data_IF_953741904409
#
_entry.id   IF_953741904409
#
_cell.length_a   1.000
_cell.length_b   1.000
_cell.length_c   1.000
_cell.angle_alpha   90.00
_cell.angle_beta   90.00
_cell.angle_gamma   90.00
#
_symmetry.space_group_name_H-M   'P 1'
#
loop_
_entity.id
_entity.type
_entity.pdbx_description
1 polymer ?
#
# COMPACT_ATOMS: atom_id res chain seq x y z
N UNK A 1 51.82 -2.20 32.56
CA UNK A 1 50.84 -1.38 31.25
C UNK A 1 49.81 -2.64 30.95
N UNK A 2 50.48 -3.06 29.64
CA UNK A 2 49.80 -4.31 29.39
C UNK A 2 48.20 -4.82 30.05
N UNK A 3 48.53 -5.52 31.25
CA UNK A 3 47.24 -5.75 31.76
C UNK A 3 46.19 -4.64 32.22
N UNK A 4 46.22 -3.69 32.79
CA UNK A 4 45.37 -2.61 32.94
C UNK A 4 45.21 -2.24 31.43
N UNK A 5 45.59 -1.99 30.56
CA UNK A 5 44.65 -1.71 29.19
C UNK A 5 44.20 -3.12 28.74
N UNK A 6 44.39 -3.77 28.83
CA UNK A 6 43.30 -5.38 28.74
C UNK A 6 42.30 -4.98 29.80
N UNK A 7 42.08 -5.23 30.66
CA UNK A 7 41.17 -4.39 31.84
C UNK A 7 40.09 -3.69 31.24
N UNK A 8 41.01 -2.12 30.92
CA UNK A 8 40.03 -1.35 30.29
C UNK A 8 39.39 -0.95 29.06
N UNK A 9 39.97 -2.00 28.41
CA UNK A 9 39.28 -2.36 26.99
C UNK A 9 38.35 -3.91 27.10
N UNK A 10 38.54 -4.37 28.21
CA UNK A 10 37.49 -5.39 28.52
C UNK A 10 36.18 -4.80 29.32
N UNK A 11 36.19 -3.64 29.96
CA UNK A 11 35.42 -2.93 30.71
C UNK A 11 34.40 -2.00 29.76
N UNK A 12 35.31 -1.77 28.88
CA UNK A 12 35.08 -0.76 27.60
C UNK A 12 34.14 -1.68 27.00
N UNK A 13 34.05 -2.72 26.35
CA UNK A 13 33.56 -3.45 25.72
C UNK A 13 31.97 -4.07 26.30
N UNK A 14 32.57 -4.14 27.86
CA UNK A 14 31.27 -5.25 28.49
C UNK A 14 30.28 -3.38 28.80
N UNK A 15 30.46 -2.37 29.22
CA UNK A 15 29.73 -1.18 29.17
C UNK A 15 28.66 -0.91 27.63
N UNK A 16 29.81 -0.85 26.98
CA UNK A 16 29.16 -0.84 25.16
C UNK A 16 27.84 -1.99 24.59
N UNK A 17 28.57 -3.25 25.67
CA UNK A 17 27.59 -4.44 25.32
C UNK A 17 26.03 -3.69 25.95
N UNK A 18 26.41 -3.47 27.17
CA UNK A 18 25.34 -3.12 28.39
C UNK A 18 24.47 -2.02 27.66
N UNK A 19 25.33 -1.34 27.15
CA UNK A 19 24.38 0.12 26.46
C UNK A 19 23.95 -0.06 25.54
N UNK A 20 24.03 -0.91 24.54
CA UNK A 20 23.57 -1.66 23.18
C UNK A 20 22.49 -2.36 23.98
N UNK A 21 22.35 -3.44 24.53
CA UNK A 21 21.52 -4.09 24.87
C UNK A 21 20.33 -3.36 25.77
N UNK A 22 20.86 -2.45 26.42
CA UNK A 22 19.64 -1.76 27.40
C UNK A 22 19.02 -0.90 26.13
N UNK A 23 19.94 -0.04 25.28
CA UNK A 23 19.31 0.78 23.84
C UNK A 23 18.11 0.29 23.59
N UNK A 24 17.88 -1.66 22.47
CA UNK A 24 17.28 -2.08 22.63
C UNK A 24 16.46 -2.76 23.27
N UNK A 25 16.36 -2.60 24.25
CA UNK A 25 15.22 -2.55 25.28
C UNK A 25 13.94 -1.49 26.27
N UNK A 26 15.08 -0.38 25.71
CA UNK A 26 14.16 0.72 26.08
C UNK A 26 13.68 1.16 24.74
N UNK A 27 14.04 0.81 23.51
CA UNK A 27 13.03 0.99 22.24
C UNK A 27 12.05 1.23 22.84
N UNK A 28 10.88 2.00 21.98
CA UNK A 28 9.74 2.01 22.16
C UNK A 28 9.31 0.49 20.74
N UNK A 29 8.35 -0.32 20.82
CA UNK A 29 7.84 -0.96 19.56
C UNK A 29 6.99 -0.22 19.06
N UNK A 30 7.99 1.29 18.31
CA UNK A 30 6.87 2.22 17.91
C UNK A 30 6.44 1.90 16.78
N UNK A 31 7.56 1.37 15.42
CA UNK A 31 7.54 1.61 14.02
C UNK A 31 7.34 -0.21 13.80
N UNK A 32 5.58 -0.26 13.38
CA UNK A 32 5.70 -1.78 13.17
C UNK A 32 6.46 -1.90 11.63
N UNK A 33 6.80 -1.22 11.13
CA UNK A 33 7.70 -1.15 9.41
C UNK A 33 8.55 -2.13 9.37
N UNK A 34 9.67 -2.21 10.27
CA UNK A 34 10.64 -2.70 10.41
C UNK A 34 10.53 -4.59 10.96
N UNK A 35 10.41 -4.30 12.08
CA UNK A 35 9.53 -5.78 11.99
C UNK A 35 9.00 -6.52 11.53
N UNK A 36 7.92 -5.34 10.61
CA UNK A 36 7.07 -6.46 9.56
C UNK A 36 7.74 -6.73 8.74
N UNK A 37 8.74 -6.08 8.26
CA UNK A 37 9.72 -6.19 6.75
C UNK A 37 10.74 -7.33 7.42
N UNK A 38 10.98 -7.49 8.66
CA UNK A 38 12.38 -8.48 8.99
C UNK A 38 11.29 -9.81 9.31
N UNK A 39 9.83 -10.17 9.65
CA UNK A 39 9.24 -11.46 9.75
C UNK A 39 8.58 -11.68 8.38
N UNK A 40 9.01 -10.56 7.17
CA UNK A 40 8.67 -11.72 5.60
C UNK A 40 9.82 -13.18 6.20
N UNK A 41 9.56 -14.25 5.33
CA UNK A 41 10.23 -15.02 5.19
C UNK A 41 11.31 -14.72 4.74
N UNK A 42 12.80 -14.94 4.64
CA UNK A 42 13.83 -15.46 4.12
C UNK A 42 13.96 -15.62 2.36
N UNK A 43 14.33 -14.70 1.30
CA UNK A 43 14.03 -14.85 0.16
C UNK A 43 13.01 -15.55 -0.66
N UNK A 44 12.43 -14.77 -0.12
CA UNK A 44 10.49 -14.63 -0.49
C UNK A 44 9.95 -13.74 -1.51
N UNK A 45 10.98 -12.32 -1.75
CA UNK A 45 10.18 -11.38 -2.13
C UNK A 45 10.63 -11.27 -3.01
N UNK A 46 10.47 -11.41 -4.58
CA UNK A 46 10.79 -11.15 -5.82
C UNK A 46 10.99 -9.92 -6.41
N UNK A 47 10.15 -8.56 -5.33
CA UNK A 47 10.46 -7.42 -5.59
C UNK A 47 10.16 -6.40 -4.32
N UNK A 48 11.48 -5.61 -4.09
CA UNK A 48 11.59 -4.64 -2.77
C UNK A 48 11.32 -3.50 -3.46
N UNK A 49 10.23 -2.38 -2.91
CA UNK A 49 9.76 -0.99 -3.48
C UNK A 49 11.03 0.05 -2.91
N UNK A 50 11.89 0.61 -3.26
CA UNK A 50 12.44 1.52 -2.03
C UNK A 50 11.90 2.90 -2.79
N UNK A 51 12.10 4.31 -1.45
CA UNK A 51 11.39 5.54 -2.11
C UNK A 51 11.08 5.93 -0.57
N UNK A 52 10.14 7.16 -1.26
CA UNK A 52 9.65 8.03 -0.05
C UNK A 52 7.82 7.32 0.00
N UNK A 53 7.64 8.56 1.02
CA UNK A 53 6.06 8.60 0.93
C UNK A 53 5.22 8.43 -0.30
N UNK A 54 5.85 8.85 -1.62
CA UNK A 54 5.33 8.66 -2.43
C UNK A 54 5.13 7.06 -3.00
N UNK A 55 6.03 6.22 -2.86
CA UNK A 55 5.66 4.87 -2.85
C UNK A 55 4.74 4.13 -1.87
N UNK A 56 5.01 4.43 -0.58
CA UNK A 56 4.36 3.88 0.80
C UNK A 56 2.64 4.33 0.27
N UNK A 57 2.08 5.73 -0.33
CA UNK A 57 0.91 5.54 -0.62
C UNK A 57 0.85 5.47 -2.49
N UNK A 58 1.50 5.31 -2.95
CA UNK A 58 1.46 4.96 -4.63
C UNK A 58 1.66 3.46 -5.62
N UNK A 59 1.93 3.01 -4.81
CA UNK A 59 2.14 1.17 -5.10
C UNK A 59 1.69 0.29 -3.71
N UNK A 60 0.58 -0.48 -5.00
CA UNK A 60 0.10 -1.58 -3.82
C UNK A 60 0.21 -2.78 -3.85
N UNK A 61 1.53 -3.79 -2.86
CA UNK A 61 1.78 -5.01 -3.30
C UNK A 61 0.50 -5.99 -3.34
N UNK A 62 -0.64 -5.78 -3.11
CA UNK A 62 -1.91 -6.79 -3.05
C UNK A 62 -2.34 -6.89 -4.48
N UNK A 63 -1.88 -5.99 -5.22
CA UNK A 63 -2.60 -5.01 -6.46
C UNK A 63 -1.35 -6.26 -7.68
N UNK A 64 -0.27 -5.67 -7.43
CA UNK A 64 1.23 -6.49 -8.24
C UNK A 64 1.08 -7.51 -7.90
N UNK A 65 0.61 -8.65 -6.59
CA UNK A 65 0.40 -10.15 -6.59
C UNK A 65 -0.98 -10.44 -7.58
N UNK A 66 -2.09 -9.72 -7.53
CA UNK A 66 -3.10 -9.81 -7.99
C UNK A 66 -3.07 -10.11 -9.66
N UNK A 67 -2.14 -9.10 -10.00
CA UNK A 67 -1.94 -9.05 -11.51
C UNK A 67 -0.97 -9.76 -11.92
N UNK A 68 0.21 -10.23 -11.24
CA UNK A 68 1.43 -10.88 -11.47
C UNK A 68 1.44 -12.13 -10.79
N UNK A 69 1.32 -12.47 -9.76
CA UNK A 69 1.30 -13.35 -8.87
C UNK A 69 2.94 -13.04 -8.17
N UNK A 70 3.43 -12.19 -8.37
CA UNK A 70 4.71 -11.49 -7.59
C UNK A 70 4.66 -11.29 -6.42
N UNK A 71 5.51 -11.35 -5.85
CA UNK A 71 5.52 -11.02 -3.90
C UNK A 71 6.34 -9.23 -3.83
N UNK A 72 5.79 -8.43 -3.24
CA UNK A 72 6.71 -7.49 -3.35
C UNK A 72 6.35 -6.63 -2.14
N UNK A 73 7.40 -5.84 -1.21
CA UNK A 73 7.32 -4.97 -0.02
C UNK A 73 7.82 -3.57 -0.65
N UNK A 74 7.18 -2.86 0.09
CA UNK A 74 7.18 -1.37 -0.15
C UNK A 74 8.13 -1.12 1.25
N UNK A 75 9.43 -1.01 1.47
CA UNK A 75 10.67 -0.27 2.59
C UNK A 75 11.07 0.55 2.31
N UNK A 76 9.99 1.30 2.38
CA UNK A 76 10.22 2.81 1.91
C UNK A 76 9.73 4.06 3.26
N UNK A 77 9.98 5.05 3.55
CA UNK A 77 9.39 6.12 4.84
C UNK A 77 9.39 7.50 3.81
N UNK A 78 8.58 7.83 4.56
CA UNK A 78 8.45 9.80 4.96
C UNK A 78 9.62 10.25 4.00
N UNK A 79 9.58 10.83 3.46
CA UNK A 79 11.14 11.68 2.73
C UNK A 79 12.11 11.13 2.33
N UNK A 80 12.63 10.07 2.23
CA UNK A 80 13.92 8.97 2.55
C UNK A 80 14.48 9.62 1.27
N UNK A 81 15.69 10.37 1.08
CA UNK A 81 16.40 10.60 -0.01
C UNK A 81 16.96 9.13 -0.29
N UNK A 82 17.63 9.43 -2.05
CA UNK A 82 18.03 8.55 -2.68
C UNK A 82 19.66 7.93 -1.82
N UNK A 83 20.58 8.31 -1.04
CA UNK A 83 21.56 8.52 -0.08
C UNK A 83 21.09 6.90 0.65
N UNK A 84 19.87 7.90 1.50
CA UNK A 84 18.90 6.75 2.52
C UNK A 84 18.38 5.62 1.93
N UNK A 85 17.74 5.68 0.78
CA UNK A 85 17.42 4.37 -0.14
C UNK A 85 18.24 3.44 -0.48
N UNK A 86 19.61 3.75 -0.65
CA UNK A 86 21.17 2.75 -0.79
C UNK A 86 21.24 2.29 0.56
N UNK A 87 21.10 2.90 1.48
CA UNK A 87 21.78 1.92 2.56
C UNK A 87 20.01 1.10 3.37
N UNK A 88 19.05 1.53 2.89
CA UNK A 88 18.05 0.60 2.93
C UNK A 88 17.56 -0.48 1.99
N UNK A 89 18.58 -0.39 1.04
CA UNK A 89 18.68 -1.52 -0.09
C UNK A 89 19.87 -2.15 0.63
N UNK A 90 20.98 -1.94 1.07
CA UNK A 90 21.54 -2.73 1.64
C UNK A 90 21.12 -2.96 2.96
N UNK A 91 19.99 -2.83 3.92
CA UNK A 91 19.41 -3.60 4.74
C UNK A 91 18.62 -4.62 4.04
N UNK A 92 17.95 -4.19 3.28
CA UNK A 92 17.19 -5.78 2.71
C UNK A 92 17.68 -6.93 1.99
N UNK A 93 19.01 -6.59 1.25
CA UNK A 93 19.80 -7.38 0.72
C UNK A 93 20.38 -8.40 1.90
N UNK A 94 19.91 -8.14 3.23
CA UNK A 94 20.42 -8.91 4.61
C UNK A 94 19.75 -10.11 4.77
N UNK A 95 18.07 -10.31 3.99
CA UNK A 95 17.21 -11.46 4.17
C UNK A 95 16.28 -11.89 3.30
N UNK A 96 16.59 -10.91 2.21
CA UNK A 96 15.62 -11.15 0.77
C UNK A 96 16.84 -10.91 -0.48
N UNK A 97 16.77 -11.74 -1.27
CA UNK A 97 17.05 -11.69 -2.58
C UNK A 97 16.38 -11.51 -3.82
N UNK A 98 15.75 -10.07 -3.55
CA UNK A 98 14.43 -10.21 -4.93
C UNK A 98 15.45 -10.16 -6.15
N UNK A 99 14.49 -10.57 -7.75
CA UNK A 99 14.97 -10.14 -8.60
C UNK A 99 14.70 -8.97 -9.09
N UNK A 100 14.05 -7.73 -8.63
CA UNK A 100 14.39 -6.56 -8.85
C UNK A 100 13.74 -5.95 -7.95
N UNK A 101 14.78 -4.42 -7.93
CA UNK A 101 14.87 -3.35 -7.22
C UNK A 101 13.69 -2.23 -7.80
N UNK A 102 12.57 -1.81 -7.30
CA UNK A 102 11.79 -0.52 -7.62
C UNK A 102 12.60 0.55 -6.92
N UNK A 103 12.72 1.97 -7.55
CA UNK A 103 13.12 2.82 -6.60
C UNK A 103 12.37 4.19 -7.33
N UNK A 104 11.36 4.62 -6.62
CA UNK A 104 11.31 6.03 -6.76
C UNK A 104 11.89 7.40 -6.65
N UNK A 105 11.81 8.20 -7.50
CA UNK A 105 12.69 9.27 -8.41
C UNK A 105 12.07 10.41 -7.19
N UNK A 106 10.83 10.20 -6.70
CA UNK A 106 10.53 11.81 -6.29
C UNK A 106 11.51 12.90 -5.41
N UNK A 107 12.16 11.90 -4.40
CA UNK A 107 13.11 12.88 -3.47
C UNK A 107 14.16 13.68 -4.48
N UNK A 108 14.57 12.87 -5.85
CA UNK A 108 15.73 13.63 -6.43
C UNK A 108 14.80 14.93 -7.01
N UNK A 109 13.63 15.15 -7.17
CA UNK A 109 12.55 16.57 -7.53
C UNK A 109 13.23 17.84 -6.66
N UNK A 110 12.93 18.87 -7.10
CA UNK A 110 13.23 20.07 -6.91
C UNK A 110 12.34 20.41 -5.58
N UNK A 111 13.16 21.02 -4.44
CA UNK A 111 12.40 21.04 -3.41
C UNK A 111 11.92 20.54 -2.59
N UNK A 112 11.66 19.23 -2.73
CA UNK A 112 11.39 18.01 -2.37
C UNK A 112 12.58 16.95 -1.59
N UNK A 113 13.50 17.70 -1.13
CA UNK A 113 15.19 16.83 -0.66
C UNK A 113 15.17 17.72 0.93
N UNK A 114 14.08 19.02 0.81
CA UNK A 114 14.19 19.56 2.40
C UNK A 114 13.18 18.88 2.75
N UNK A 115 13.26 17.23 3.39
CA UNK A 115 12.75 16.47 4.48
C UNK A 115 13.47 16.32 5.88
N UNK A 116 12.50 16.51 6.78
CA UNK A 116 12.86 16.75 7.83
C UNK A 116 13.87 15.51 8.21
N UNK A 117 15.54 15.75 9.02
CA UNK A 117 15.71 15.35 9.71
C UNK A 117 15.26 14.36 10.80
N UNK A 118 14.15 14.63 11.48
CA UNK A 118 14.01 13.70 12.51
C UNK A 118 13.14 12.16 11.25
N UNK A 119 12.46 12.14 10.75
CA UNK A 119 11.76 11.23 9.99
C UNK A 119 13.17 9.87 9.83
N UNK A 120 14.41 11.02 9.14
CA UNK A 120 15.49 9.65 8.46
C UNK A 120 16.30 9.43 10.06
N UNK A 121 16.11 10.29 11.23
CA UNK A 121 16.65 9.64 12.29
C UNK A 121 15.72 8.70 13.38
N UNK A 122 14.48 8.62 12.73
CA UNK A 122 13.58 7.44 13.06
C UNK A 122 13.82 6.42 12.64
N UNK A 123 13.67 6.63 11.50
CA UNK A 123 13.88 5.51 10.06
C UNK A 123 15.17 4.88 10.30
N UNK A 124 16.16 5.06 10.31
CA UNK A 124 17.47 4.36 10.85
C UNK A 124 17.36 3.78 12.04
N UNK A 125 16.82 4.35 13.19
CA UNK A 125 16.85 3.84 14.82
C UNK A 125 15.97 2.69 14.70
N UNK A 126 15.22 2.83 13.62
CA UNK A 126 13.74 1.97 13.68
C UNK A 126 13.63 0.64 12.93
N UNK A 127 14.31 0.81 11.74
CA UNK A 127 14.56 -0.04 10.49
C UNK A 127 15.99 -0.47 9.94
N UNK A 128 16.36 -0.17 10.61
CA UNK A 128 18.00 -0.23 10.67
C UNK A 128 18.90 -1.07 11.55
N UNK A 129 19.62 -1.81 11.34
CA UNK A 129 21.13 -2.47 11.83
C UNK A 129 22.45 -2.29 11.62
N UNK A 130 22.86 -2.74 12.66
CA UNK A 130 24.75 -2.72 12.45
C UNK A 130 25.25 -1.26 11.89
N UNK A 131 25.97 -1.35 10.90
CA UNK A 131 26.62 -0.35 9.96
C UNK A 131 25.58 0.11 9.04
N UNK A 132 24.46 0.01 8.73
CA UNK A 132 23.54 0.63 7.72
C UNK A 132 23.26 1.77 8.70
N UNK A 133 22.43 1.21 9.64
CA UNK A 133 22.18 2.21 10.75
C UNK A 133 23.00 3.29 11.39
N UNK A 134 24.36 3.39 11.66
CA UNK A 134 25.15 3.85 11.84
C UNK A 134 25.61 4.70 10.88
N UNK A 135 25.95 4.44 9.33
CA UNK A 135 25.89 5.26 8.21
C UNK A 135 24.84 6.19 7.97
N UNK A 136 23.61 5.92 7.87
CA UNK A 136 22.74 6.44 7.82
C UNK A 136 22.31 7.76 8.75
N UNK A 137 22.52 7.36 9.88
CA UNK A 137 22.73 8.68 11.02
C UNK A 137 23.49 9.79 11.11
N UNK A 138 25.01 9.18 10.63
CA UNK A 138 26.00 9.75 10.57
C UNK A 138 25.95 11.01 9.24
N UNK A 139 25.36 9.98 8.28
CA UNK A 139 24.70 11.52 7.11
C UNK A 139 23.74 12.59 7.34
N UNK A 140 24.03 12.64 8.48
CA UNK A 140 22.45 13.63 9.23
C UNK A 140 23.12 14.34 9.97
N UNK A 141 23.13 15.82 9.74
CA UNK A 141 23.65 17.07 9.73
C UNK A 141 24.37 17.37 11.45
N UNK A 142 23.22 16.99 12.54
CA UNK A 142 23.33 17.03 13.97
C UNK A 142 24.26 15.76 14.55
N UNK A 143 25.30 15.57 14.05
CA UNK A 143 25.70 14.74 14.99
C UNK A 143 25.64 14.18 16.64
N UNK A 144 25.07 15.20 17.24
CA UNK A 144 24.88 14.58 18.73
C UNK A 144 23.69 14.03 18.85
N UNK A 145 22.56 14.40 17.66
CA UNK A 145 21.16 13.42 17.81
C UNK A 145 21.71 12.59 17.41
N UNK A 146 22.19 12.41 16.02
CA UNK A 146 23.09 10.98 15.26
C UNK A 146 23.16 10.15 16.56
N UNK A 147 23.91 10.52 17.51
CA UNK A 147 24.94 9.49 18.71
C UNK A 147 23.63 9.61 19.93
N UNK A 148 22.85 10.30 19.88
CA UNK A 148 21.74 9.80 20.69
C UNK A 148 20.89 8.65 20.15
N UNK A 149 20.52 8.72 19.13
CA UNK A 149 19.78 7.61 18.36
C UNK A 149 20.78 6.12 18.02
N UNK A 150 21.98 6.57 18.03
CA UNK A 150 22.66 5.32 17.90
C UNK A 150 22.90 4.54 19.50
N UNK A 151 22.79 5.18 20.60
CA UNK A 151 22.74 4.78 21.85
C UNK A 151 21.29 5.25 22.17
N UNK A 152 20.51 4.57 21.75
CA UNK A 152 19.04 4.98 22.07
C UNK A 152 18.49 5.15 23.63
N UNK A 153 19.28 4.71 24.21
CA UNK A 153 19.09 4.48 25.52
C UNK A 153 19.16 5.49 26.40
N UNK A 154 19.45 6.84 25.86
CA UNK A 154 19.67 7.98 26.12
C UNK A 154 18.80 8.80 26.04
N UNK A 155 18.06 8.38 24.74
CA UNK A 155 16.50 8.87 24.45
C UNK A 155 15.61 8.59 25.12
N UNK A 156 15.54 7.38 25.80
CA UNK A 156 14.12 6.36 26.31
C UNK A 156 14.65 6.04 27.93
N UNK A 157 15.66 6.46 28.51
CA UNK A 157 15.98 6.51 29.41
C UNK A 157 15.17 6.61 31.01
N UNK A 158 14.29 7.86 30.14
CA UNK A 158 13.12 8.09 31.55
C UNK A 158 11.64 6.72 31.11
N UNK A 159 12.04 5.99 30.22
CA UNK A 159 10.84 5.15 30.32
C UNK A 159 11.77 3.74 31.47
N UNK A 160 12.52 3.65 32.09
CA UNK A 160 13.00 3.00 32.90
C UNK A 160 11.84 2.64 33.84
N UNK A 161 10.73 3.59 34.39
CA UNK A 161 9.83 3.29 35.51
C UNK A 161 8.72 2.78 34.62
N UNK A 162 8.71 2.39 32.79
CA UNK A 162 7.05 1.77 32.51
C UNK A 162 8.17 0.32 32.23
N UNK A 163 9.32 -0.30 32.50
CA UNK A 163 9.62 -1.67 32.34
C UNK A 163 8.64 -2.31 32.40
N UNK A 164 8.61 -3.23 32.48
CA UNK A 164 8.47 -4.43 33.15
C UNK A 164 8.92 -5.47 32.47
N UNK A 165 9.09 -6.75 33.42
CA UNK A 165 10.37 -7.44 33.30
C UNK A 165 9.76 -8.43 32.05
N UNK A 166 8.87 -8.25 31.48
CA UNK A 166 8.34 -8.49 29.87
C UNK A 166 9.09 -8.06 28.71
N UNK A 167 8.98 -6.64 29.20
CA UNK A 167 9.72 -5.49 28.01
C UNK A 167 11.42 -5.99 27.88
N UNK A 168 11.82 -6.80 29.05
CA UNK A 168 13.12 -7.39 29.20
C UNK A 168 13.52 -8.14 28.14
N UNK A 169 12.45 -8.70 27.96
CA UNK A 169 12.41 -10.27 26.84
C UNK A 169 12.37 -9.49 25.30
N UNK A 170 13.48 -9.40 24.78
CA UNK A 170 13.77 -9.10 23.15
C UNK A 170 12.60 -10.13 22.60
N UNK A 171 11.21 -9.70 22.79
CA UNK A 171 10.21 -11.21 21.73
C UNK A 171 10.50 -10.81 20.43
N UNK A 172 11.07 -12.09 19.88
CA UNK A 172 11.37 -11.73 18.53
C UNK A 172 9.74 -12.44 17.88
N UNK A 173 8.90 -12.03 18.61
CA UNK A 173 6.94 -11.97 18.19
C UNK A 173 7.22 -11.42 16.57
N UNK A 174 7.04 -12.12 15.66
CA UNK A 174 6.63 -11.95 14.33
C UNK A 174 5.48 -11.14 14.78
N UNK A 175 5.53 -9.40 14.06
CA UNK A 175 4.78 -8.51 13.89
C UNK A 175 4.09 -8.94 12.14
N UNK A 176 3.01 -8.53 12.22
CA UNK A 176 2.17 -8.67 11.33
C UNK A 176 2.89 -7.72 10.09
N UNK A 177 3.01 -8.22 8.76
CA UNK A 177 3.17 -7.76 7.73
C UNK A 177 2.63 -7.47 6.87
N UNK A 178 1.10 -7.34 7.09
CA UNK A 178 -0.28 -7.75 6.61
C UNK A 178 -0.35 -6.63 5.66
N UNK A 179 0.01 -5.55 5.72
CA UNK A 179 0.49 -3.90 4.58
C UNK A 179 1.52 -4.14 3.77
N UNK A 180 1.94 -5.19 4.03
CA UNK A 180 3.49 -5.15 2.94
C UNK A 180 4.21 -3.74 2.87
N UNK A 181 4.01 -2.57 3.86
CA UNK A 181 4.82 -1.38 3.54
C UNK A 181 3.78 -0.40 3.04
N UNK A 182 2.40 -0.45 2.31
CA UNK A 182 1.41 0.15 2.40
C UNK A 182 0.70 1.06 3.15
N UNK A 183 0.51 1.91 2.26
CA UNK A 183 -0.69 3.43 3.47
C UNK A 183 -2.04 3.32 2.42
N UNK A 184 -3.04 2.73 3.17
CA UNK A 184 -3.95 3.12 2.31
C UNK A 184 -4.83 4.53 2.53
N UNK A 185 -4.46 5.09 1.73
CA UNK A 185 -4.76 6.82 1.94
C UNK A 185 -6.46 6.87 1.43
N UNK A 186 -7.57 7.47 2.05
CA UNK A 186 -8.83 7.58 1.46
C UNK A 186 -8.59 9.15 0.79
N UNK A 187 -9.62 8.90 -0.28
CA UNK A 187 -9.81 10.39 -0.95
C UNK A 187 -10.56 11.72 0.00
N UNK A 188 -10.08 12.62 0.02
CA UNK A 188 -11.15 13.64 0.73
C UNK A 188 -11.39 14.78 -0.74
N UNK A 189 -11.98 15.53 -0.23
CA UNK A 189 -12.46 16.61 -0.92
C UNK A 189 -11.25 17.36 -1.26
N UNK A 190 -10.53 17.49 -2.39
CA UNK A 190 -9.66 18.34 -2.91
C UNK A 190 -9.95 19.18 -4.19
N UNK A 191 -9.74 21.02 -4.11
CA UNK A 191 -10.45 21.31 -5.14
C UNK A 191 -8.55 21.33 -5.71
N UNK A 192 -8.48 20.74 -7.53
CA UNK A 192 -7.15 20.78 -7.81
C UNK A 192 -7.04 21.62 -8.63
N UNK A 193 -6.31 22.61 -8.64
CA UNK A 193 -5.97 23.05 -9.97
C UNK A 193 -5.03 22.85 -10.91
N UNK A 194 -5.78 22.42 -11.87
CA UNK A 194 -4.81 22.14 -13.42
C UNK A 194 -3.65 22.88 -13.77
N UNK A 195 -2.51 22.63 -13.38
CA UNK A 195 -1.67 23.05 -14.32
C UNK A 195 -1.36 22.96 -16.08
N UNK A 196 -1.71 23.99 -17.10
CA UNK A 196 -1.11 23.33 -18.60
C UNK A 196 0.06 22.54 -18.31
N UNK A 197 -0.12 21.52 -19.27
CA UNK A 197 1.23 20.64 -19.68
C UNK A 197 2.37 21.66 -20.05
N UNK A 198 3.69 20.90 -19.45
CA UNK A 198 5.11 21.80 -19.42
C UNK A 198 5.44 22.05 -21.13
N UNK A 199 5.94 23.45 -20.88
CA UNK A 199 6.74 23.43 -22.25
C UNK A 199 7.94 22.81 -21.98
N UNK A 200 8.40 22.42 -23.18
CA UNK A 200 9.57 21.40 -23.27
C UNK A 200 11.48 22.02 -23.35
N UNK A 201 11.18 23.35 -23.21
CA UNK A 201 12.28 24.17 -23.31
C UNK A 201 13.28 23.93 -22.28
N UNK A 202 12.98 23.41 -20.91
CA UNK A 202 14.19 23.85 -19.19
C UNK A 202 14.85 23.11 -19.43
N UNK A 203 16.37 23.25 -19.08
CA UNK A 203 17.17 22.17 -18.72
C UNK A 203 16.95 21.87 -16.83
N UNK A 204 17.20 20.96 -16.33
CA UNK A 204 17.28 21.11 -14.99
C UNK A 204 18.54 19.81 -14.73
N UNK A 205 19.71 20.66 -13.83
CA UNK A 205 20.53 20.08 -13.27
C UNK A 205 20.24 18.96 -12.34
N UNK A 206 20.35 18.08 -11.94
CA UNK A 206 20.19 17.27 -10.87
C UNK A 206 20.96 17.26 -9.67
N UNK A 207 20.78 16.58 -8.42
CA UNK A 207 21.86 17.24 -7.30
C UNK A 207 23.00 15.96 -7.89
N UNK A 208 24.18 15.97 -8.05
CA UNK A 208 25.38 15.60 -7.75
C UNK A 208 25.04 14.12 -6.96
N UNK A 209 25.02 14.44 -5.95
CA UNK A 209 24.94 13.64 -4.47
C UNK A 209 23.47 12.64 -4.57
N UNK A 210 22.81 12.99 -5.42
CA UNK A 210 21.81 11.72 -5.73
C UNK A 210 21.91 11.23 -6.67
N UNK A 211 22.41 11.57 -8.12
CA UNK A 211 23.47 10.95 -9.26
C UNK A 211 23.93 9.72 -8.77
N UNK A 212 25.07 10.07 -7.54
CA UNK A 212 26.57 9.32 -7.14
C UNK A 212 25.38 8.11 -6.41
N UNK A 213 24.82 8.09 -5.87
CA UNK A 213 24.49 7.75 -4.85
C UNK A 213 23.16 6.82 -5.59
N UNK A 214 22.79 6.84 -6.65
CA UNK A 214 21.77 6.21 -7.94
C UNK A 214 22.84 5.22 -8.50
N UNK A 215 24.12 5.51 -8.71
CA UNK A 215 24.90 4.72 -9.53
C UNK A 215 25.19 3.64 -7.94
N UNK A 216 25.29 4.10 -7.49
CA UNK A 216 25.61 2.98 -6.06
C UNK A 216 24.67 1.95 -5.90
N UNK A 217 23.11 2.78 -5.82
CA UNK A 217 22.73 1.81 -5.80
C UNK A 217 22.39 0.57 -6.97
N UNK A 218 22.61 1.17 -8.77
CA UNK A 218 22.73 0.55 -9.68
C UNK A 218 23.67 -0.57 -9.46
N UNK A 219 25.20 -0.18 -8.96
CA UNK A 219 26.04 -1.10 -9.28
C UNK A 219 26.28 -2.17 -7.81
N UNK A 220 25.23 -1.70 -6.83
CA UNK A 220 24.88 -2.75 -5.92
C UNK A 220 24.08 -4.02 -5.95
N UNK A 221 23.17 -3.61 -7.27
CA UNK A 221 22.00 -4.58 -8.20
C UNK A 221 22.25 -5.51 -8.84
N UNK A 222 23.78 -4.60 -9.72
CA UNK A 222 24.37 -5.45 -10.54
C UNK A 222 24.90 -6.37 -9.99
N UNK A 223 26.15 -6.28 -8.47
CA UNK A 223 26.91 -6.87 -8.16
C UNK A 223 25.89 -8.38 -7.25
N UNK A 224 24.65 -8.07 -7.19
CA UNK A 224 23.99 -9.24 -7.12
C UNK A 224 23.03 -9.71 -7.73
N UNK A 225 23.21 -9.26 -9.49
CA UNK A 225 22.36 -9.73 -10.28
C UNK A 225 20.81 -9.40 -10.06
N UNK A 226 20.55 -8.57 -9.62
CA UNK A 226 19.05 -8.13 -9.72
C UNK A 226 18.95 -6.63 -10.63
N UNK A 227 17.71 -6.98 -11.23
CA UNK A 227 17.44 -5.51 -12.02
C UNK A 227 17.12 -4.37 -11.12
N UNK A 228 17.21 -2.87 -11.58
CA UNK A 228 16.41 -1.81 -11.17
C UNK A 228 15.63 -1.06 -11.74
N UNK A 229 14.77 -0.91 -11.50
CA UNK A 229 13.50 0.29 -12.29
C UNK A 229 13.63 1.33 -11.73
N UNK A 230 13.45 2.60 -11.84
CA UNK A 230 12.99 3.39 -11.80
C UNK A 230 11.62 3.85 -12.17
N UNK A 231 11.02 4.52 -11.01
CA UNK A 231 9.50 4.79 -11.04
C UNK A 231 9.04 5.77 -10.38
N UNK A 232 7.95 6.76 -11.57
CA UNK A 232 7.72 8.03 -10.75
C UNK A 232 5.87 7.72 -10.57
N UNK A 233 5.47 7.73 -9.47
CA UNK A 233 4.11 7.71 -9.66
C UNK A 233 3.36 9.45 -9.75
N UNK A 234 2.13 9.20 -9.98
CA UNK A 234 1.53 10.93 -10.61
C UNK A 234 1.41 11.46 -9.53
N UNK A 235 1.89 12.96 -9.52
CA UNK A 235 1.42 13.73 -8.18
C UNK A 235 1.20 15.42 -9.32
N UNK A 236 0.88 15.95 -8.50
CA UNK A 236 0.05 17.65 -9.32
C UNK A 236 1.53 18.34 -9.70
N UNK A 237 2.29 18.59 -10.70
CA UNK A 237 3.50 18.99 -10.67
C UNK A 237 3.66 20.67 -11.52
N UNK A 238 4.47 21.06 -10.85
CA UNK A 238 5.20 22.40 -11.97
C UNK A 238 6.09 22.18 -12.96
N UNK A 239 6.36 23.00 -13.58
CA UNK A 239 7.02 22.97 -14.59
C UNK A 239 8.43 22.70 -14.28
N UNK A 240 9.37 22.73 -13.10
CA UNK A 240 10.60 22.29 -12.36
C UNK A 240 10.67 21.13 -12.31
N UNK A 241 9.22 20.24 -11.94
CA UNK A 241 9.80 19.12 -11.68
C UNK A 241 9.40 18.31 -12.88
N UNK A 242 8.89 19.00 -14.00
CA UNK A 242 8.50 18.54 -15.42
C UNK A 242 9.99 18.06 -15.47
N UNK A 243 11.16 19.65 -15.85
CA UNK A 243 12.14 19.51 -16.16
C UNK A 243 13.30 18.44 -15.87
N UNK A 244 12.95 18.33 -14.25
CA UNK A 244 13.64 17.58 -13.40
C UNK A 244 13.41 15.87 -13.71
N UNK A 245 12.17 15.63 -14.04
CA UNK A 245 11.72 14.41 -14.22
C UNK A 245 12.59 14.04 -15.96
N UNK A 246 12.42 14.82 -16.82
CA UNK A 246 12.70 14.47 -17.96
C UNK A 246 14.43 14.67 -17.63
N UNK A 247 15.40 15.38 -16.59
CA UNK A 247 16.59 15.21 -16.50
C UNK A 247 16.94 13.76 -15.82
N UNK A 248 16.32 13.31 -14.69
CA UNK A 248 16.61 11.97 -14.67
C UNK A 248 16.20 11.18 -15.20
N UNK A 249 15.30 11.06 -16.40
CA UNK A 249 15.10 9.94 -17.69
C UNK A 249 16.24 9.72 -18.82
N UNK A 250 16.72 11.75 -18.84
CA UNK A 250 17.91 11.40 -19.23
C UNK A 250 18.85 10.27 -19.16
N UNK A 251 19.30 10.75 -17.76
CA UNK A 251 20.40 9.96 -16.89
C UNK A 251 20.58 8.74 -16.71
N UNK A 252 19.12 8.03 -16.55
CA UNK A 252 18.77 6.90 -16.55
C UNK A 252 19.37 5.81 -17.86
N UNK A 253 18.51 6.67 -19.22
CA UNK A 253 18.99 5.86 -20.88
C UNK A 253 20.35 6.29 -20.67
N UNK A 254 21.30 7.33 -20.46
CA UNK A 254 23.06 7.28 -20.45
C UNK A 254 23.28 5.82 -19.37
N UNK A 255 22.77 5.44 -18.29
CA UNK A 255 23.38 4.90 -17.35
C UNK A 255 22.73 3.13 -17.42
N UNK A 256 22.07 3.10 -18.54
CA UNK A 256 21.24 1.34 -19.00
C UNK A 256 20.42 1.16 -17.88
N UNK A 257 19.46 1.88 -17.29
CA UNK A 257 18.88 1.62 -15.92
C UNK A 257 17.23 1.62 -16.87
N UNK A 258 16.28 1.32 -16.50
CA UNK A 258 14.75 1.35 -17.28
C UNK A 258 14.40 2.04 -15.83
N UNK A 259 13.53 2.59 -16.76
CA UNK A 259 12.80 4.08 -15.91
C UNK A 259 10.90 4.43 -16.57
N UNK A 260 10.11 4.13 -15.43
CA UNK A 260 8.79 4.33 -15.97
C UNK A 260 7.94 4.99 -15.47
N UNK A 261 7.26 6.69 -16.22
CA UNK A 261 6.95 7.62 -15.50
C UNK A 261 5.34 7.21 -16.24
N UNK A 262 4.80 6.81 -14.68
CA UNK A 262 3.53 6.82 -14.97
C UNK A 262 2.62 8.34 -14.64
N UNK A 263 2.85 9.77 -14.53
CA UNK A 263 2.66 10.77 -15.92
C UNK A 263 2.35 10.86 -16.81
N UNK A 264 2.91 9.82 -17.88
CA UNK A 264 2.47 9.63 -19.35
C UNK A 264 1.39 8.89 -19.52
N UNK A 265 1.12 7.81 -18.05
CA UNK A 265 -0.53 6.96 -18.24
C UNK A 265 -1.55 7.93 -17.68
N UNK A 266 -1.36 8.34 -17.59
CA UNK A 266 -3.06 9.50 -16.92
C UNK A 266 -4.08 8.96 -17.29
N UNK A 267 -4.18 9.21 -18.97
CA UNK A 267 -5.31 8.89 -20.32
C UNK A 267 -5.90 7.67 -19.65
N UNK A 268 -4.54 6.78 -20.24
CA UNK A 268 -5.08 5.05 -20.01
C UNK A 268 -5.31 4.55 -18.84
N UNK A 269 -4.79 5.15 -17.56
CA UNK A 269 -5.64 5.13 -16.73
C UNK A 269 -7.02 5.56 -16.27
N UNK A 270 -7.07 6.20 -16.86
CA UNK A 270 -8.42 7.57 -16.22
C UNK A 270 -8.49 7.96 -15.12
N UNK A 271 -6.63 8.68 -14.83
CA UNK A 271 -6.67 9.07 -13.80
C UNK A 271 -6.97 10.40 -13.37
N UNK A 272 -7.63 10.61 -12.61
CA UNK A 272 -8.18 12.18 -11.75
C UNK A 272 -7.33 12.69 -10.79
N UNK A 273 -6.56 13.76 -10.85
CA UNK A 273 -6.23 14.86 -9.90
C UNK A 273 -7.11 14.63 -9.07
N UNK A 274 -7.09 14.56 -7.38
CA UNK A 274 -8.03 14.80 -6.38
C UNK A 274 -9.34 14.48 -5.89
N UNK A 275 -9.10 12.83 -6.95
CA UNK A 275 -9.76 11.66 -7.22
C UNK A 275 -8.54 10.43 -5.92
N UNK A 276 -8.01 10.69 -7.26
CA UNK A 276 -7.23 9.25 -7.00
C UNK A 276 -5.28 9.84 -6.99
N UNK A 277 -5.64 11.58 -6.50
CA UNK A 277 -4.32 11.67 -5.94
C UNK A 277 -4.96 12.97 -4.91
N UNK A 278 -4.20 13.46 -3.71
CA UNK A 278 -4.79 15.00 -3.12
C UNK A 278 -3.00 15.21 -3.75
N UNK A 279 -2.74 16.55 -3.00
CA UNK A 279 -1.95 17.52 -2.98
C UNK A 279 -0.80 16.59 -3.63
N UNK A 280 0.18 15.76 -2.82
CA UNK A 280 1.48 15.32 -2.85
C UNK A 280 1.21 13.80 -2.86
N UNK A 281 0.23 13.08 -2.68
CA UNK A 281 0.18 11.31 -2.38
C UNK A 281 -0.86 10.96 -3.08
N UNK A 282 -1.11 9.67 -4.04
CA UNK A 282 -1.63 9.17 -4.26
C UNK A 282 -2.51 8.79 -3.22
N UNK A 283 -4.08 8.39 -3.55
CA UNK A 283 -5.42 8.37 -2.48
C UNK A 283 -4.84 6.13 -2.97
N UNK A 284 -5.76 5.74 -2.30
CA UNK A 284 -5.68 3.89 -2.54
C UNK A 284 -6.46 3.49 -3.79
N UNK A 285 -7.48 4.37 -4.57
CA UNK A 285 -7.66 4.40 -6.30
C UNK A 285 -6.57 4.73 -7.38
N UNK A 286 -6.16 5.46 -6.60
CA UNK A 286 -4.44 6.14 -7.61
C UNK A 286 -3.20 4.95 -7.41
N UNK A 287 -3.20 4.84 -6.47
CA UNK A 287 -2.46 3.47 -5.55
C UNK A 287 -2.63 2.49 -6.81
N UNK A 288 -4.27 1.67 -6.88
CA UNK A 288 -4.77 0.91 -7.59
C UNK A 288 -4.26 0.88 -9.27
N UNK A 289 -4.78 2.49 -9.60
CA UNK A 289 -4.32 2.39 -11.21
C UNK A 289 -3.09 2.05 -11.22
N UNK A 290 -2.06 2.93 -10.23
CA UNK A 290 -0.71 2.34 -10.42
C UNK A 290 -0.03 1.62 -10.75
N UNK A 291 -0.58 0.50 -9.99
CA UNK A 291 0.17 -0.78 -9.55
C UNK A 291 -0.53 -1.84 -10.68
N UNK A 292 -1.57 -2.03 -11.58
CA UNK A 292 -1.95 -2.14 -13.06
C UNK A 292 -1.19 -1.86 -13.80
N UNK A 293 -0.56 -0.41 -14.00
CA UNK A 293 0.73 0.26 -14.82
C UNK A 293 1.78 -0.32 -14.67
N UNK A 294 2.01 -0.79 -13.44
CA UNK A 294 3.32 -1.43 -12.74
C UNK A 294 3.29 -2.89 -13.05
N UNK A 295 2.31 -3.20 -12.93
CA UNK A 295 2.28 -5.01 -13.46
C UNK A 295 2.35 -5.23 -14.69
N UNK A 296 1.45 -4.77 -15.44
CA UNK A 296 1.58 -4.57 -17.16
C UNK A 296 3.12 -4.51 -17.33
N UNK A 297 3.69 -3.90 -16.90
CA UNK A 297 5.01 -3.20 -17.32
C UNK A 297 6.06 -4.40 -16.61
N UNK A 298 5.95 -4.88 -15.80
CA UNK A 298 6.75 -6.07 -15.24
C UNK A 298 6.47 -7.07 -16.07
N UNK A 299 5.71 -7.48 -16.08
CA UNK A 299 5.34 -9.06 -16.92
C UNK A 299 5.43 -9.46 -18.46
N UNK A 300 5.79 -7.60 -19.15
CA UNK A 300 6.24 -7.41 -20.66
C UNK A 300 8.04 -7.66 -20.80
N UNK A 301 8.31 -6.85 -19.75
CA UNK A 301 9.93 -6.44 -19.81
C UNK A 301 10.86 -7.17 -18.85
N UNK A 302 10.21 -8.47 -17.46
CA UNK A 302 11.18 -8.70 -16.82
C UNK A 302 10.63 -10.12 -17.07
N UNK A 303 11.32 -10.88 -16.22
CA UNK A 303 11.19 -12.52 -15.83
C UNK A 303 11.42 -12.66 -14.66
N UNK A 304 10.71 -13.52 -13.56
CA UNK A 304 10.89 -14.08 -12.16
C UNK A 304 10.56 -14.92 -12.08
N UNK A 305 11.49 -15.78 -11.09
CA UNK A 305 11.18 -16.68 -10.77
C UNK A 305 10.77 -17.31 -9.58
N UNK A 306 9.54 -16.81 -9.16
CA UNK A 306 8.36 -17.16 -8.66
C UNK A 306 8.37 -18.30 -7.47
N UNK A 307 8.68 -18.13 -6.23
CA UNK A 307 8.46 -19.19 -5.33
C UNK A 307 7.08 -19.42 -4.39
N UNK A 308 5.54 -19.92 -4.48
CA UNK A 308 4.95 -19.87 -3.87
C UNK A 308 5.12 -19.85 -2.29
N UNK A 309 4.82 -18.95 -1.30
CA UNK A 309 4.80 -19.55 0.65
C UNK A 309 3.19 -19.12 0.42
N UNK A 310 2.68 -19.93 1.57
CA UNK A 310 1.73 -20.24 2.19
C UNK A 310 1.61 -18.76 3.32
N UNK A 311 2.44 -18.52 3.80
CA UNK A 311 2.30 -17.52 4.96
C UNK A 311 2.19 -16.15 4.25
N UNK A 312 2.72 -15.97 2.61
CA UNK A 312 3.19 -14.36 2.25
C UNK A 312 1.78 -14.40 1.33
N UNK A 313 1.22 -15.64 1.29
CA UNK A 313 -0.36 -15.43 0.70
C UNK A 313 -1.54 -15.24 1.59
N UNK A 314 -1.26 -15.78 2.84
CA UNK A 314 -2.02 -15.41 3.79
C UNK A 314 -1.98 -13.94 4.00
N UNK A 315 -0.88 -13.17 4.52
CA UNK A 315 -0.98 -11.67 4.92
C UNK A 315 -1.63 -11.14 3.53
N UNK A 316 -0.68 -11.31 2.21
CA UNK A 316 -1.55 -10.35 0.85
C UNK A 316 -2.82 -10.81 0.97
N UNK A 317 -3.24 -11.98 1.53
CA UNK A 317 -5.38 -11.95 1.53
C UNK A 317 -5.82 -10.88 2.23
N UNK A 318 -5.38 -10.87 3.30
CA UNK A 318 -5.56 -9.44 4.29
C UNK A 318 -5.76 -8.03 3.29
N UNK A 319 -4.17 -7.91 2.99
CA UNK A 319 -4.06 -6.46 1.88
C UNK A 319 -4.95 -6.55 1.14
N UNK A 320 -5.33 -7.58 0.59
CA UNK A 320 -6.17 -7.46 -0.80
C UNK A 320 -7.73 -7.14 -0.69
N UNK A 321 -8.04 -7.79 0.47
CA UNK A 321 -9.44 -7.42 1.00
C UNK A 321 -9.74 -6.24 1.66
N UNK A 322 -8.78 -5.60 2.09
CA UNK A 322 -9.01 -4.25 2.86
C UNK A 322 -8.36 -2.75 1.61
N UNK A 323 -7.62 -3.60 0.81
CA UNK A 323 -7.24 -2.79 -0.48
C UNK A 323 -8.74 -2.89 -1.72
N UNK A 324 -9.58 -3.93 -1.34
CA UNK A 324 -10.73 -4.01 -2.24
C UNK A 324 -11.91 -3.06 -1.78
N UNK A 325 -12.65 -2.85 0.18
CA UNK A 325 -12.85 -2.17 0.65
C UNK A 325 -12.40 -1.21 0.87
N UNK A 326 -11.40 -0.35 0.57
CA UNK A 326 -10.79 0.83 0.40
C UNK A 326 -11.40 1.73 -1.09
N UNK A 327 -11.42 0.39 -1.69
CA UNK A 327 -11.88 1.30 -3.05
C UNK A 327 -13.13 1.35 -3.10
N UNK A 328 -14.17 0.23 -2.77
CA UNK A 328 -15.53 0.71 -2.19
C UNK A 328 -15.76 1.65 -1.38
N UNK A 329 -15.52 2.16 -0.11
CA UNK A 329 -15.53 3.39 0.65
C UNK A 329 -15.50 4.59 -0.61
N UNK A 330 -16.44 5.40 -0.05
CA UNK A 330 -16.73 6.52 -0.65
C UNK A 330 -17.25 6.78 -2.56
N UNK A 331 -17.50 5.12 -2.70
CA UNK A 331 -18.01 5.38 -4.23
C UNK A 331 -19.22 5.89 -4.46
N UNK A 332 -19.43 6.76 -5.07
CA UNK A 332 -20.63 7.47 -5.45
C UNK A 332 -20.85 7.39 -6.97
N UNK A 333 -20.44 6.59 -7.32
CA UNK A 333 -20.87 5.98 -9.33
C UNK A 333 -20.82 4.20 -9.03
N UNK A 334 -22.14 4.14 -9.21
CA UNK A 334 -22.35 2.33 -9.56
C UNK A 334 -21.68 2.12 -10.01
N UNK A 335 -21.14 2.26 -11.50
CA UNK A 335 -20.67 1.45 -12.27
C UNK A 335 -18.96 1.22 -11.63
N UNK A 336 -18.17 1.81 -11.18
CA UNK A 336 -17.21 2.12 -10.39
C UNK A 336 -17.09 0.70 -9.37
N UNK A 337 -18.41 1.07 -8.49
CA UNK A 337 -18.44 0.42 -7.12
C UNK A 337 -18.72 -1.24 -7.77
N UNK A 338 -19.42 -1.15 -9.08
CA UNK A 338 -19.90 -2.58 -9.74
C UNK A 338 -18.43 -3.33 -9.88
N UNK A 339 -17.59 -2.42 -10.60
CA UNK A 339 -16.25 -2.82 -11.25
C UNK A 339 -15.12 -3.52 -10.39
N UNK A 340 -15.45 -2.76 -8.93
CA UNK A 340 -14.49 -3.14 -7.77
C UNK A 340 -14.80 -4.39 -7.36
N UNK A 341 -16.68 -4.43 -6.89
CA UNK A 341 -16.52 -5.30 -6.22
C UNK A 341 -17.37 -7.37 -7.10
N UNK A 342 -17.14 -6.88 -8.51
CA UNK A 342 -17.09 -7.77 -9.50
C UNK A 342 -15.63 -8.43 -9.18
N UNK A 343 -14.40 -7.48 -8.73
CA UNK A 343 -13.40 -7.97 -8.50
C UNK A 343 -13.03 -8.79 -7.00
N UNK A 344 -14.16 -8.90 -6.10
CA UNK A 344 -14.44 -9.27 -4.48
C UNK A 344 -14.51 -10.95 -4.41
N UNK A 345 -13.43 -11.75 -4.21
CA UNK A 345 -13.38 -13.19 -3.41
C UNK A 345 -14.05 -12.94 -1.77
N UNK A 346 -15.60 -13.18 -1.79
CA UNK A 346 -16.18 -12.94 -1.10
C UNK A 346 -17.62 -13.46 -1.19
N UNK A 347 -18.64 -12.93 -0.26
CA UNK A 347 -20.02 -12.97 -0.28
C UNK A 347 -20.59 -11.81 -1.14
N UNK A 348 -21.11 -11.52 -2.48
CA UNK A 348 -22.17 -10.63 -2.45
C UNK A 348 -23.50 -10.69 -2.95
N UNK A 349 -24.23 -9.95 -2.09
CA UNK A 349 -25.70 -9.88 -1.72
C UNK A 349 -27.06 -8.63 -2.70
N UNK A 350 -27.16 -9.23 -3.38
CA UNK A 350 -28.17 -8.62 -4.45
C UNK A 350 -29.79 -7.90 -3.84
N UNK A 351 -30.10 -7.48 -3.78
CA UNK A 351 -32.05 -6.78 -3.70
C UNK A 351 -32.39 -5.91 -4.47
N UNK A 352 -33.02 -6.45 -5.23
CA UNK A 352 -33.70 -5.72 -6.37
C UNK A 352 -35.18 -5.66 -5.79
N UNK A 353 -35.68 -4.69 -5.88
CA UNK A 353 -37.29 -4.31 -6.17
C UNK A 353 -37.53 -3.62 -6.99
N UNK A 354 -38.04 -4.95 -8.04
CA UNK A 354 -37.85 -4.42 -9.85
C UNK A 354 -39.12 -3.04 -9.58
N UNK A 355 -38.29 -2.36 -10.51
CA UNK A 355 -39.11 -0.81 -10.96
C UNK A 355 -39.27 -0.81 -12.30
N UNK A 356 -40.11 -0.07 -12.74
CA UNK A 356 -40.43 -0.21 -14.35
C UNK A 356 -39.53 0.64 -14.69
N UNK A 357 -39.39 1.83 -13.85
CA UNK A 357 -38.64 2.85 -14.28
C UNK A 357 -36.79 3.07 -14.45
N UNK A 358 -36.95 1.73 -13.90
CA UNK A 358 -35.24 1.25 -13.57
C UNK A 358 -34.21 1.49 -14.79
N UNK A 359 -33.44 1.85 -15.12
CA UNK A 359 -32.27 2.31 -16.01
C UNK A 359 -31.00 1.60 -15.94
N UNK A 360 -30.87 0.66 -15.45
CA UNK A 360 -29.77 -0.80 -15.55
C UNK A 360 -28.84 -0.07 -16.61
N UNK A 361 -28.13 0.43 -16.89
CA UNK A 361 -27.24 0.17 -18.23
C UNK A 361 -26.72 -1.14 -18.69
N UNK A 362 -26.27 -1.26 -19.38
CA UNK A 362 -25.43 -2.50 -20.15
C UNK A 362 -24.14 -2.76 -19.29
N UNK A 363 -23.55 -2.04 -19.46
CA UNK A 363 -22.00 -2.47 -18.42
C UNK A 363 -22.30 -2.50 -17.32
N UNK A 364 -23.07 -1.56 -16.28
CA UNK A 364 -23.56 -2.16 -14.97
C UNK A 364 -24.45 -3.76 -14.73
N UNK A 365 -25.36 -4.19 -15.96
CA UNK A 365 -25.74 -5.30 -16.14
C UNK A 365 -24.36 -6.42 -16.20
N UNK A 366 -23.41 -6.18 -17.11
CA UNK A 366 -22.87 -6.85 -17.19
C UNK A 366 -21.73 -7.37 -15.83
N UNK A 367 -21.46 -5.78 -15.08
CA UNK A 367 -20.63 -6.79 -14.06
C UNK A 367 -21.51 -7.31 -13.18
N UNK A 368 -22.60 -7.20 -12.68
CA UNK A 368 -23.67 -7.75 -11.95
C UNK A 368 -23.50 -9.40 -12.67
N UNK A 369 -23.42 -9.88 -13.69
CA UNK A 369 -23.50 -10.82 -14.02
C UNK A 369 -22.00 -11.73 -13.77
N UNK A 370 -20.72 -10.53 -13.78
CA UNK A 370 -19.47 -11.22 -13.52
C UNK A 370 -19.79 -11.34 -11.94
N UNK A 371 -20.29 -10.50 -11.24
CA UNK A 371 -20.73 -10.82 -9.68
C UNK A 371 -20.97 -12.48 -9.39
N UNK A 372 -21.70 -13.16 -10.22
CA UNK A 372 -22.46 -14.18 -10.84
C UNK A 372 -23.95 -14.26 -10.30
N UNK A 373 -24.72 -12.90 -10.60
CA UNK A 373 -25.75 -12.71 -10.80
C UNK A 373 -26.28 -12.63 -12.64
N UNK A 374 -26.40 -14.21 -12.64
CA UNK A 374 -26.86 -14.41 -14.12
C UNK A 374 -28.40 -13.81 -14.42
N UNK A 375 -28.79 -12.77 -14.54
CA UNK A 375 -29.85 -12.27 -14.56
C UNK A 375 -30.00 -10.69 -15.45
N UNK A 376 -30.89 -11.19 -16.43
CA UNK A 376 -30.94 -9.69 -17.30
C UNK A 376 -31.89 -8.84 -16.51
N UNK A 377 -30.99 -7.99 -15.70
CA UNK A 377 -31.85 -7.17 -14.83
C UNK A 377 -32.75 -6.22 -15.84
N UNK A 378 -32.09 -5.94 -17.35
CA UNK A 378 -32.57 -4.67 -17.73
C UNK A 378 -34.13 -5.03 -18.41
N UNK A 379 -34.29 -6.31 -19.32
CA UNK A 379 -35.39 -6.99 -19.53
C UNK A 379 -35.95 -7.24 -18.41
N UNK A 380 -36.41 -7.64 -17.31
CA UNK A 380 -36.75 -8.30 -15.98
C UNK A 380 -37.18 -7.01 -15.15
N UNK A 381 -37.05 -6.02 -15.89
CA UNK A 381 -37.16 -4.34 -14.64
C UNK A 381 -38.48 -4.65 -13.91
N UNK A 382 -39.34 -5.60 -14.36
CA UNK A 382 -40.53 -5.44 -12.79
C UNK A 382 -40.63 -7.01 -12.05
N UNK A 383 -39.60 -7.39 -11.90
CA UNK A 383 -39.58 -8.52 -11.25
C UNK A 383 -38.59 -8.40 -9.90
N UNK A 384 -38.77 -9.06 -8.47
CA UNK A 384 -38.18 -8.69 -7.80
C UNK A 384 -36.73 -9.72 -8.06
N UNK A 385 -35.88 -9.20 -7.07
CA UNK A 385 -34.37 -10.48 -7.36
C UNK A 385 -34.04 -10.06 -6.13
N UNK A 386 -34.12 -11.49 -5.03
CA UNK A 386 -32.97 -11.25 -4.39
C UNK A 386 -32.17 -12.51 -4.17
N UNK A 387 -30.81 -12.59 -4.12
CA UNK A 387 -29.99 -13.61 -4.74
C UNK A 387 -28.51 -13.15 -3.65
N UNK A 388 -27.46 -14.16 -3.68
CA UNK A 388 -26.11 -14.27 -2.72
C UNK A 388 -25.32 -14.62 -4.25
N UNK A 389 -24.17 -14.08 -4.34
CA UNK A 389 -23.41 -15.08 -4.99
C UNK A 389 -21.90 -15.07 -3.70
N UNK A 390 -21.06 -16.68 -3.94
CA UNK A 390 -20.11 -16.16 -3.71
C UNK A 390 -19.24 -16.80 -4.27
N UNK A 391 -17.81 -15.76 -4.36
CA UNK A 391 -16.82 -15.73 -5.56
C UNK A 391 -16.93 -15.91 -7.40
N UNK A 392 -17.77 -14.88 -7.72
CA UNK A 392 -18.56 -14.78 -9.09
C UNK A 392 -19.75 -15.81 -9.18
N UNK A 393 -20.31 -16.75 -7.79
CA UNK A 393 -20.64 -17.63 -8.50
C UNK A 393 -22.15 -17.83 -7.59
N UNK A 394 -23.54 -17.67 -8.40
CA UNK A 394 -24.36 -17.80 -7.92
C UNK A 394 -24.59 -18.94 -6.61
N UNK A 395 -25.35 -18.45 -5.60
CA UNK A 395 -25.42 -19.40 -4.79
C UNK A 395 -26.96 -19.54 -4.57
N UNK A 396 -27.68 -18.49 -4.57
CA UNK A 396 -29.12 -18.84 -4.97
C UNK A 396 -29.62 -17.85 -5.23
N UNK A 397 -31.39 -17.63 -5.66
CA UNK A 397 -32.62 -16.36 -5.46
C UNK A 397 -33.60 -16.46 -5.10
N UNK A 398 -34.71 -15.61 -4.77
CA UNK A 398 -35.74 -15.74 -4.78
C UNK A 398 -36.50 -14.76 -5.39
N UNK A 399 -37.81 -14.68 -5.91
CA UNK A 399 -38.50 -12.97 -6.08
C UNK A 399 -39.50 -12.36 -4.64
N UNK A 400 -39.46 -13.33 -3.68
CA UNK A 400 -40.33 -12.90 -2.33
C UNK A 400 -39.02 -13.07 -1.29
N UNK A 401 -38.32 -13.70 -1.22
CA UNK A 401 -37.44 -13.77 -0.12
C UNK A 401 -36.61 -15.07 -0.09
N UNK A 402 -35.42 -14.59 -0.06
CA UNK A 402 -34.43 -15.31 -0.21
C UNK A 402 -33.17 -15.62 1.08
N UNK A 403 -33.26 -16.97 1.84
CA UNK A 403 -32.52 -17.24 2.72
C UNK A 403 -31.29 -19.17 2.39
N UNK A 404 -30.71 -18.56 2.95
CA UNK A 404 -29.05 -19.08 2.85
C UNK A 404 -28.28 -18.86 3.92
N UNK A 405 -27.18 -20.08 4.05
CA UNK A 405 -26.13 -20.06 4.95
C UNK A 405 -24.75 -20.01 4.59
N UNK A 406 -23.96 -19.24 4.69
CA UNK A 406 -22.88 -19.21 4.00
C UNK A 406 -21.57 -18.80 4.92
N UNK A 407 -20.62 -19.81 4.95
CA UNK A 407 -19.76 -19.71 5.74
C UNK A 407 -19.98 -19.91 7.17
N UNK A 408 -20.80 -20.53 7.88
CA UNK A 408 -21.73 -20.33 8.48
C UNK A 408 -22.15 -18.77 9.06
N UNK A 409 -22.82 -18.37 8.23
CA UNK A 409 -23.66 -16.67 8.09
C UNK A 409 -24.73 -17.25 7.88
N UNK A 410 -26.13 -16.58 8.68
CA UNK A 410 -27.01 -16.85 8.12
C UNK A 410 -27.64 -15.54 7.48
N UNK A 411 -27.96 -15.67 6.53
CA UNK A 411 -28.40 -14.19 5.58
C UNK A 411 -29.63 -15.01 4.64
N UNK A 412 -30.11 -13.76 5.07
CA UNK A 412 -31.41 -13.55 4.43
C UNK A 412 -32.02 -12.44 4.10
N UNK A 413 -32.59 -12.25 2.37
CA UNK A 413 -32.75 -10.92 1.51
C UNK A 413 -33.97 -10.99 1.13
N UNK A 414 -35.03 -10.29 1.61
CA UNK A 414 -36.45 -9.93 1.12
C UNK A 414 -36.24 -7.97 0.81
N UNK A 415 -37.55 -8.55 0.16
CA UNK A 415 -38.06 -6.90 -0.43
C UNK A 415 -37.96 -5.23 0.48
N UNK A 416 -37.68 -5.70 1.85
CA UNK A 416 -37.93 -4.52 2.80
C UNK A 416 -36.08 -4.82 3.60
N UNK A 417 -35.44 -5.37 3.58
CA UNK A 417 -34.28 -5.91 4.18
C UNK A 417 -33.48 -6.67 4.08
N UNK A 418 -31.75 -6.58 4.22
CA UNK A 418 -30.87 -7.86 4.14
C UNK A 418 -30.48 -7.88 5.59
N UNK A 419 -30.21 -9.61 6.17
CA UNK A 419 -29.91 -9.92 7.49
C UNK A 419 -29.30 -10.88 7.73
N UNK A 420 -27.97 -10.62 8.24
CA UNK A 420 -27.11 -11.40 8.59
C UNK A 420 -26.54 -11.68 9.84
N UNK A 421 -26.39 -12.83 10.64
CA UNK A 421 -26.70 -13.38 11.52
C UNK A 421 -27.31 -12.58 12.65
N UNK A 422 -28.76 -12.44 12.26
CA UNK A 422 -29.90 -11.64 12.91
C UNK A 422 -29.89 -10.65 13.02
N UNK A 423 -28.88 -9.79 12.26
CA UNK A 423 -28.79 -8.35 12.88
C UNK A 423 -28.81 -7.65 11.22
N UNK A 424 -29.92 -6.74 10.99
CA UNK A 424 -30.52 -6.06 9.55
C UNK A 424 -29.00 -5.42 9.67
N UNK A 425 -28.67 -5.41 8.54
CA UNK A 425 -27.80 -3.66 7.64
C UNK A 425 -28.38 -2.94 7.71
N UNK A 426 -27.69 -1.92 7.86
CA UNK A 426 -28.94 -0.57 8.19
C UNK A 426 -28.49 0.06 6.45
N UNK A 427 -29.36 1.26 5.54
CA UNK A 427 -29.38 1.54 4.76
C UNK A 427 -28.97 1.13 3.74
N UNK A 428 -30.09 -0.23 3.56
CA UNK A 428 -30.44 -1.16 2.53
C UNK A 428 -31.36 -0.94 1.60
N UNK A 429 -32.49 0.11 1.73
CA UNK A 429 -33.52 0.83 1.30
C UNK A 429 -34.06 1.23 -0.18
N UNK A 430 -32.48 0.88 -0.81
CA UNK A 430 -32.59 1.43 -2.56
C UNK A 430 -34.33 0.31 -3.16
N UNK A 431 -33.70 1.03 -4.57
CA UNK A 431 -34.75 -0.01 -5.71
C UNK A 431 -33.42 -1.09 -5.95
N UNK A 432 -32.47 -1.00 -5.98
CA UNK A 432 -30.99 -2.14 -6.03
C UNK A 432 -30.29 -1.75 -4.98
N UNK A 433 -30.05 -2.34 -3.76
CA UNK A 433 -28.85 -2.42 -3.33
C UNK A 433 -27.73 -3.62 -3.48
N UNK A 434 -26.79 -3.66 -3.94
CA UNK A 434 -25.37 -4.46 -3.59
C UNK A 434 -24.74 -4.31 -2.46
N UNK A 435 -24.60 -5.43 -1.46
CA UNK A 435 -23.90 -5.42 -0.32
C UNK A 435 -23.02 -6.62 -0.99
N UNK A 436 -21.46 -5.86 -0.57
CA UNK A 436 -19.83 -6.90 -0.29
C UNK A 436 -19.60 -6.95 0.85
N UNK A 437 -20.14 -8.50 1.53
CA UNK A 437 -19.50 -8.70 2.35
C UNK A 437 -17.84 -9.83 2.78
N UNK A 438 -17.59 -9.87 3.47
CA UNK A 438 -16.25 -10.56 4.06
C UNK A 438 -16.79 -11.31 5.41
N UNK A 439 -17.54 -12.40 5.44
CA UNK A 439 -17.26 -13.44 6.43
C UNK A 439 -15.88 -13.72 7.84
N UNK A 440 -14.82 -13.41 7.14
CA UNK A 440 -13.58 -13.39 7.59
C UNK A 440 -13.46 -12.54 8.80
N UNK A 441 -13.88 -10.96 8.39
CA UNK A 441 -12.99 -10.15 9.07
C UNK A 441 -14.79 -9.23 9.48
N UNK A 442 -15.97 -9.93 9.00
CA UNK A 442 -17.39 -8.94 9.61
C UNK A 442 -17.47 -7.94 8.28
N UNK A 443 -16.73 -7.55 7.34
CA UNK A 443 -16.55 -6.48 6.94
C UNK A 443 -18.26 -6.31 5.97
N UNK A 444 -18.60 -4.91 5.52
CA UNK A 444 -19.66 -4.97 4.58
C UNK A 444 -19.55 -3.40 3.85
N UNK A 445 -19.46 -3.60 2.73
CA UNK A 445 -19.82 -2.31 2.15
C UNK A 445 -21.19 -2.58 0.92
N UNK A 446 -21.71 -1.58 0.78
CA UNK A 446 -23.25 -1.15 0.13
C UNK A 446 -23.41 -0.05 -0.46
N UNK A 447 -24.21 -0.46 -1.82
CA UNK A 447 -24.34 0.69 -2.53
C UNK A 447 -25.78 0.45 -2.90
N UNK A 448 -26.46 1.64 -2.74
CA UNK A 448 -28.14 1.79 -2.68
C UNK A 448 -28.23 2.35 -3.66
N UNK A 449 -28.66 2.11 -4.93
CA UNK A 449 -29.17 2.85 -6.17
C UNK A 449 -30.99 3.18 -5.97
N UNK A 450 -31.25 4.31 -5.95
CA UNK A 450 -32.91 4.62 -6.70
C UNK A 450 -32.98 5.24 -7.62
N UNK A 451 -33.10 5.30 -8.73
CA UNK A 451 -34.25 5.47 -9.92
C UNK A 451 -34.83 6.63 -9.79
N UNK A 452 -35.52 6.51 -8.84
CA UNK A 452 -36.73 7.72 -8.86
C UNK A 452 -36.59 8.99 -8.45
N UNK A 453 -35.17 9.14 -7.61
CA UNK A 453 -34.75 10.95 -7.16
C UNK A 453 -33.35 10.32 -7.00
N UNK A 454 -32.55 10.87 -7.79
CA UNK A 454 -30.93 11.12 -7.60
C UNK A 454 -30.15 9.66 -6.86
N UNK A 455 -29.08 9.60 -7.16
CA UNK A 455 -28.35 8.70 -6.43
C UNK A 455 -27.71 9.15 -5.26
N UNK A 456 -27.98 7.78 -4.74
CA UNK A 456 -27.69 8.20 -2.71
C UNK A 456 -26.65 6.80 -2.28
N UNK A 457 -25.65 7.66 -1.92
CA UNK A 457 -24.73 7.09 -1.05
C UNK A 457 -24.82 6.80 -0.01
N UNK A 458 -24.66 5.72 1.21
CA UNK A 458 -24.26 5.39 2.42
C UNK A 458 -23.25 4.48 2.62
N UNK A 459 -22.24 5.02 3.10
CA UNK A 459 -21.56 3.91 3.85
C UNK A 459 -21.89 4.12 5.48
N UNK A 460 -22.08 2.75 6.01
CA UNK A 460 -22.57 2.45 7.13
C UNK A 460 -21.27 1.35 7.33
N UNK A 461 -20.09 2.40 7.92
CA UNK A 461 -19.36 1.67 8.84
C UNK A 461 -19.27 1.41 10.19
N UNK A 462 -20.64 0.53 10.49
CA UNK A 462 -20.43 -0.24 12.00
C UNK A 462 -19.82 -0.53 12.90
N UNK A 463 -18.68 0.04 13.04
CA UNK A 463 -18.04 0.42 14.45
C UNK A 463 -16.81 -0.67 14.40
N UNK A 464 -16.36 -1.14 13.22
CA UNK A 464 -15.55 -2.64 13.18
C UNK A 464 -14.08 -2.19 12.60
N UNK A 465 -13.78 -0.81 11.62
CA UNK A 465 -12.70 -0.91 10.51
C UNK A 465 -12.59 0.64 11.07
N UNK A 466 -13.06 1.70 10.99
CA UNK A 466 -12.98 3.04 11.58
C UNK A 466 -11.96 3.46 12.84
N UNK A 467 -11.33 2.92 13.03
CA UNK A 467 -10.05 2.81 14.16
C UNK A 467 -8.44 3.13 13.48
#
# INVERSE_FOLDING_TARGET
MIKVFLKTSIMLGITLGLSLYLSKAFSPVSSNLKTAYLSVPEDTLDLVVLGSSHTQYGINPAVIHNETGLYSYINASACQPIRVSYQMLKESLKTQNPNLIILDVFTMLPDQSVCYDESIYKLASDEMTGMEKINTLMMLDDKKKAFDYILSIRMYHQLWNELDIESLKISNEDLPYDSFGFINLQPKEYLFKYMEGPDKKYRYDLNQSDLDNLLKIKALCDENNIELLLVKTPFDMNQKNYDALMAVWDFAKENDIDYLDLNQYLEEMDFAFGVDSETWHNTNWGAYKNSEIISEYLLKNYKFNHVDNEDVNRNLSYLKKSTLFGLLLNQVDPYNFFKYASKFDGIIIIKYNGYYKTSIESAENALLNEMGFEYDFINNRNTNYYGVSVNGKLKGYDNKEFKTIINGNEIIVNKNEIIIDGKVLKDTDGELTVVVYDSDFYWHQNMNIDYGSKWFWKNDCDGWVCK
#
